data_IF_536607106124
#
_entry.id   IF_536607106124
#
_cell.length_a   1.000
_cell.length_b   1.000
_cell.length_c   1.000
_cell.angle_alpha   90.00
_cell.angle_beta   90.00
_cell.angle_gamma   90.00
#
_symmetry.space_group_name_H-M   'P 1'
#
loop_
_entity.id
_entity.type
_entity.pdbx_description
1 polymer ?
#
# COMPACT_ATOMS: atom_id res chain seq x y z
N UNK A 1 7.53 -19.16 -21.78
CA UNK A 1 6.36 -18.84 -21.25
C UNK A 1 5.84 -19.33 -20.08
N UNK A 2 6.31 -18.57 -18.86
CA UNK A 2 5.74 -18.98 -17.51
C UNK A 2 4.20 -19.23 -17.50
N UNK A 3 3.88 -20.55 -17.93
CA UNK A 3 2.66 -20.48 -17.62
C UNK A 3 2.09 -20.84 -16.16
N UNK A 4 0.67 -20.40 -16.03
CA UNK A 4 0.32 -20.39 -14.85
C UNK A 4 0.44 -21.80 -13.28
N UNK A 5 0.80 -22.58 -14.17
CA UNK A 5 1.39 -23.46 -13.62
C UNK A 5 2.44 -23.66 -12.86
N UNK A 6 3.22 -23.06 -13.53
CA UNK A 6 4.70 -22.67 -12.50
C UNK A 6 4.79 -21.17 -11.41
N UNK A 7 3.78 -20.75 -11.74
CA UNK A 7 3.62 -19.83 -11.09
C UNK A 7 3.45 -19.85 -9.57
N UNK A 8 2.02 -21.04 -9.72
CA UNK A 8 1.22 -21.61 -8.85
C UNK A 8 1.88 -22.63 -7.81
N UNK A 9 3.59 -23.35 -8.77
CA UNK A 9 4.38 -24.18 -7.84
C UNK A 9 5.03 -23.22 -7.05
N UNK A 10 5.71 -22.01 -7.49
CA UNK A 10 6.39 -21.13 -6.81
C UNK A 10 5.56 -20.68 -5.16
N UNK A 11 3.96 -20.28 -5.69
CA UNK A 11 3.57 -19.85 -4.73
C UNK A 11 3.08 -21.29 -3.73
N UNK A 12 2.94 -22.23 -3.87
CA UNK A 12 2.63 -22.90 -2.62
C UNK A 12 4.05 -23.54 -2.01
N UNK A 13 5.45 -23.51 -2.92
CA UNK A 13 6.86 -23.54 -2.25
C UNK A 13 6.90 -22.94 -0.74
N UNK A 14 6.61 -21.39 -1.75
CA UNK A 14 6.74 -20.07 -0.94
C UNK A 14 5.58 -20.61 0.47
N UNK A 15 4.32 -20.73 0.05
CA UNK A 15 3.37 -21.05 1.11
C UNK A 15 4.19 -22.20 2.20
N UNK A 16 4.67 -22.79 1.92
CA UNK A 16 5.21 -24.14 2.99
C UNK A 16 6.22 -23.19 3.43
N UNK A 17 7.23 -22.52 3.32
CA UNK A 17 8.08 -21.77 3.83
C UNK A 17 8.14 -20.66 4.61
N UNK A 18 6.90 -20.00 4.10
CA UNK A 18 6.29 -18.98 4.72
C UNK A 18 5.05 -18.62 5.94
N UNK A 19 4.38 -20.29 5.01
CA UNK A 19 2.98 -20.23 5.92
C UNK A 19 1.82 -19.43 5.32
N UNK A 20 0.42 -20.07 4.56
CA UNK A 20 -0.39 -19.46 4.16
C UNK A 20 -1.34 -18.32 5.32
N UNK A 21 -0.97 -18.62 6.18
CA UNK A 21 -0.84 -17.29 7.71
C UNK A 21 -0.23 -16.15 7.22
N UNK A 22 0.90 -16.31 6.90
CA UNK A 22 1.73 -15.29 6.93
C UNK A 22 1.43 -14.07 6.06
N UNK A 23 0.88 -14.45 4.68
CA UNK A 23 0.62 -13.96 3.58
C UNK A 23 -0.49 -13.18 3.38
N UNK A 24 -1.67 -13.25 3.89
CA UNK A 24 -3.12 -12.70 4.68
C UNK A 24 -2.48 -11.59 5.55
N UNK A 25 -1.63 -11.63 6.53
CA UNK A 25 -0.74 -11.20 7.78
C UNK A 25 0.06 -9.69 7.19
N UNK A 26 1.14 -10.19 6.71
CA UNK A 26 1.66 -8.71 5.95
C UNK A 26 0.70 -7.89 4.48
N UNK A 27 0.02 -8.23 3.86
CA UNK A 27 -0.62 -7.95 3.08
C UNK A 27 -1.59 -6.92 4.06
N UNK A 28 -2.22 -7.09 4.88
CA UNK A 28 -3.30 -5.87 6.04
C UNK A 28 -2.33 -5.31 6.52
N UNK A 29 -1.12 -5.55 6.80
CA UNK A 29 0.00 -4.95 7.27
C UNK A 29 0.59 -3.81 6.52
N UNK A 30 1.00 -3.86 4.65
CA UNK A 30 1.34 -2.59 4.09
C UNK A 30 0.08 -2.60 4.14
N UNK A 31 -1.49 -2.86 3.54
CA UNK A 31 -1.90 -2.10 3.58
C UNK A 31 -2.34 -0.83 4.29
N UNK A 32 -2.44 -1.02 5.36
CA UNK A 32 -2.47 0.02 6.69
C UNK A 32 -1.48 0.87 6.52
N UNK A 33 0.17 0.60 5.98
CA UNK A 33 0.99 1.13 5.63
C UNK A 33 0.78 2.34 4.40
N UNK A 34 0.08 1.49 3.50
CA UNK A 34 -0.12 2.69 1.98
C UNK A 34 -1.51 3.02 2.72
N UNK A 35 -2.50 3.09 3.27
CA UNK A 35 -3.73 3.81 3.24
C UNK A 35 -3.06 5.00 4.57
N UNK A 36 -2.19 4.78 5.72
CA UNK A 36 -1.77 6.06 6.49
C UNK A 36 -0.84 6.93 5.80
N UNK A 37 0.39 6.47 4.72
CA UNK A 37 0.77 7.05 3.90
C UNK A 37 0.05 7.66 2.84
N UNK A 38 -0.74 7.34 2.24
CA UNK A 38 -1.98 8.50 1.45
C UNK A 38 -2.32 9.26 2.34
N UNK A 39 -3.09 8.80 3.28
CA UNK A 39 -3.65 10.04 4.30
C UNK A 39 -2.49 11.12 4.53
N UNK A 40 -1.26 10.82 4.40
CA UNK A 40 -0.31 11.54 5.20
C UNK A 40 0.21 12.40 4.02
N UNK A 41 0.38 11.98 2.56
CA UNK A 41 0.52 12.40 1.58
C UNK A 41 -0.84 13.86 1.04
N UNK A 42 -2.17 13.03 1.46
CA UNK A 42 -3.42 14.45 0.96
C UNK A 42 -3.60 15.12 1.83
N UNK A 43 -3.32 15.40 3.30
CA UNK A 43 -3.09 16.18 3.92
C UNK A 43 -2.01 17.31 3.89
N UNK A 44 -1.05 16.65 3.46
CA UNK A 44 -0.03 17.57 2.67
C UNK A 44 -0.21 18.62 1.74
N UNK A 45 -0.78 18.04 0.81
CA UNK A 45 -1.55 18.27 -0.20
C UNK A 45 -2.72 19.46 0.28
N UNK A 46 -3.51 19.27 0.96
CA UNK A 46 -4.19 20.20 1.53
C UNK A 46 -4.13 21.52 2.03
N UNK A 47 -2.67 21.52 3.12
CA UNK A 47 -1.99 22.39 3.89
C UNK A 47 -1.23 22.87 2.71
N UNK A 48 -0.50 22.56 1.79
CA UNK A 48 -0.39 23.46 0.57
C UNK A 48 -1.19 24.28 -0.70
N UNK A 49 -2.18 23.38 -0.67
CA UNK A 49 -3.75 24.53 -1.00
C UNK A 49 -4.08 25.53 -0.30
N UNK A 50 -4.46 25.38 1.07
CA UNK A 50 -4.88 26.34 2.06
C UNK A 50 -4.27 27.83 1.73
N UNK A 51 -2.78 27.81 1.81
CA UNK A 51 -2.24 29.45 1.78
C UNK A 51 -2.27 30.26 1.14
N UNK A 52 -2.90 29.91 -0.29
CA UNK A 52 -3.00 30.53 -1.26
C UNK A 52 -4.06 31.75 -1.44
N UNK A 53 -5.42 31.11 -0.72
CA UNK A 53 -6.69 31.99 -0.75
C UNK A 53 -7.09 32.81 0.54
N UNK A 54 -6.18 32.62 1.40
CA UNK A 54 -6.22 33.75 2.51
C UNK A 54 -5.83 35.07 2.38
N UNK A 55 -4.70 35.55 1.78
CA UNK A 55 -3.79 36.17 1.85
C UNK A 55 -4.28 37.79 0.39
N UNK A 56 -4.97 36.74 -0.78
CA UNK A 56 -5.71 37.53 -1.58
C UNK A 56 -6.67 38.51 -1.50
N UNK A 57 -7.05 38.51 0.01
CA UNK A 57 -8.59 39.40 0.54
C UNK A 57 -8.42 40.42 1.64
N UNK A 58 -7.10 40.51 1.69
CA UNK A 58 -6.47 41.28 2.41
C UNK A 58 -6.59 43.22 1.96
#
# INVERSE_FOLDING_TARGET
MIGTYELILILVIALILFGPKRLPELARALGKAVREFKGAVTDLEEYGEGKGKGELRG
#
